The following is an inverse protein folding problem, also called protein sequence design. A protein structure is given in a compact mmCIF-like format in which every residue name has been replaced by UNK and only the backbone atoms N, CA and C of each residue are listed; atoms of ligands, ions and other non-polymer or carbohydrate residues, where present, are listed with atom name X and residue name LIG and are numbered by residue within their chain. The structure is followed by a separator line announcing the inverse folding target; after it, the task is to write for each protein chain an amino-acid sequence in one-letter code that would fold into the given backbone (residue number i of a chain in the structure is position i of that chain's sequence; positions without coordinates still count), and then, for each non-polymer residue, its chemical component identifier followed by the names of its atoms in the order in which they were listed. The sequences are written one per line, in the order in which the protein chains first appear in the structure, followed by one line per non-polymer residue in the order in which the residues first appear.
data_IF_969844112775
#
_entry.id   IF_969844112775
#
_cell.length_a   1.000
_cell.length_b   1.000
_cell.length_c   1.000
_cell.angle_alpha   90.00
_cell.angle_beta   90.00
_cell.angle_gamma   90.00
#
_symmetry.space_group_name_H-M   'P 1'
#
loop_
_entity.id
_entity.type
_entity.pdbx_description
1 polymer ?
#
# COMPACT_ATOMS: atom_id res chain seq x y z
N UNK A 1 -26.27 -4.49 11.35
CA UNK A 1 -25.61 -5.94 10.54
C UNK A 1 -25.50 -6.62 11.84
N UNK A 2 -25.21 -7.98 11.70
CA UNK A 2 -24.77 -8.58 12.49
C UNK A 2 -23.74 -9.34 12.61
N UNK A 3 -22.78 -9.17 11.28
CA UNK A 3 -21.59 -9.67 10.80
C UNK A 3 -20.29 -8.90 11.18
N UNK A 4 -19.07 -9.33 11.48
CA UNK A 4 -18.13 -8.87 10.91
C UNK A 4 -17.36 -9.22 10.09
N UNK A 5 -16.66 -7.96 9.19
CA UNK A 5 -16.31 -8.16 7.98
C UNK A 5 -14.45 -7.98 8.35
N UNK A 6 -13.47 -8.53 7.58
CA UNK A 6 -12.32 -8.23 7.65
C UNK A 6 -12.16 -6.42 6.33
N UNK A 7 -12.10 -5.56 6.83
CA UNK A 7 -11.68 -4.42 6.10
C UNK A 7 -10.52 -4.31 5.27
N UNK A 8 -10.16 -4.14 4.42
CA UNK A 8 -9.17 -3.10 3.68
C UNK A 8 -9.10 -2.03 4.11
N UNK A 9 -8.03 -1.27 4.90
CA UNK A 9 -8.45 0.35 4.82
C UNK A 9 -8.18 1.25 3.85
N UNK A 10 -6.78 0.55 2.98
CA UNK A 10 -6.79 0.82 2.06
C UNK A 10 -7.38 -0.24 0.83
N UNK A 11 -8.67 -0.07 0.16
CA UNK A 11 -9.18 -1.14 -0.70
C UNK A 11 -8.47 -1.89 -1.69
N UNK A 12 -8.63 -2.86 -1.92
CA UNK A 12 -7.97 -3.79 -2.83
C UNK A 12 -7.96 -3.27 -4.33
N UNK A 13 -8.93 -2.99 -4.21
CA UNK A 13 -9.48 -1.78 -5.46
C UNK A 13 -8.53 -0.88 -5.88
N UNK A 14 -7.82 0.16 -4.84
CA UNK A 14 -7.08 1.29 -5.05
C UNK A 14 -5.38 0.32 -5.32
N UNK A 15 -5.25 -0.66 -4.69
CA UNK A 15 -3.86 -1.15 -4.92
C UNK A 15 -3.95 -2.65 -5.98
N UNK A 16 -4.94 -2.62 -6.88
CA UNK A 16 -5.13 -3.85 -7.86
C UNK A 16 -5.55 -3.17 -8.97
N UNK A 17 -6.06 -2.13 -9.18
CA UNK A 17 -7.83 -2.28 -10.47
C UNK A 17 -6.32 -1.92 -11.48
N UNK A 18 -5.47 -1.29 -11.21
CA UNK A 18 -4.39 -0.33 -12.68
C UNK A 18 -3.88 -2.16 -13.04
N UNK A 19 -3.54 -3.34 -12.33
CA UNK A 19 -3.09 -4.81 -12.84
C UNK A 19 -3.51 -4.92 -14.15
N UNK A 20 -3.03 -5.94 -14.76
CA UNK A 20 -2.82 -6.76 -16.19
C UNK A 20 -3.94 -7.57 -15.33
N UNK A 21 -3.74 -8.34 -14.35
CA UNK A 21 -4.85 -9.72 -13.68
C UNK A 21 -5.88 -8.84 -13.66
N UNK A 22 -6.22 -7.63 -13.00
CA UNK A 22 -7.55 -7.14 -12.25
C UNK A 22 -8.46 -6.36 -13.81
N UNK A 23 -7.32 -6.11 -14.95
CA UNK A 23 -8.31 -6.12 -16.18
C UNK A 23 -8.85 -7.62 -16.91
N UNK A 24 -8.12 -8.48 -16.99
CA UNK A 24 -8.11 -9.57 -17.26
C UNK A 24 -9.20 -10.60 -16.27
N UNK A 25 -9.93 -9.97 -15.44
CA UNK A 25 -10.93 -11.11 -14.54
C UNK A 25 -10.78 -10.51 -12.95
N UNK A 26 -10.22 -8.83 -12.83
CA UNK A 26 -10.71 -8.39 -11.74
C UNK A 26 -10.07 -9.05 -10.36
N UNK A 27 -10.17 -8.37 -9.03
CA UNK A 27 -9.89 -9.13 -8.24
C UNK A 27 -9.51 -11.31 -7.88
N UNK A 28 -10.37 -11.54 -8.57
CA UNK A 28 -10.96 -12.98 -8.31
C UNK A 28 -9.16 -13.47 -9.52
N UNK A 29 -8.90 -13.08 -10.11
CA UNK A 29 -7.91 -13.64 -11.13
C UNK A 29 -6.36 -12.98 -10.71
N UNK A 30 -6.67 -11.61 -9.51
CA UNK A 30 -5.33 -11.38 -9.12
C UNK A 30 -4.63 -12.15 -8.33
N UNK A 31 -6.10 -12.58 -7.34
CA UNK A 31 -5.81 -13.79 -6.14
C UNK A 31 -4.85 -14.60 -6.49
N UNK A 32 -4.90 -15.50 -7.75
CA UNK A 32 -5.23 -16.54 -8.43
C UNK A 32 -3.51 -16.34 -8.92
N UNK A 33 -3.53 -15.51 -10.15
CA UNK A 33 -2.24 -15.04 -10.82
C UNK A 33 -0.80 -13.89 -10.46
N UNK A 34 -1.27 -12.72 -9.82
CA UNK A 34 -0.61 -12.04 -9.16
C UNK A 34 0.02 -11.97 -7.76
N UNK A 35 0.98 -12.70 -7.42
CA UNK A 35 2.03 -12.53 -6.51
C UNK A 35 2.40 -11.46 -5.50
N UNK A 36 2.15 -10.54 -5.92
CA UNK A 36 2.79 -9.44 -5.38
C UNK A 36 1.17 -8.92 -4.97
N UNK A 37 -0.09 -8.87 -5.73
CA UNK A 37 -1.30 -8.78 -5.25
C UNK A 37 -1.74 -9.68 -3.70
N UNK A 38 -2.11 -10.40 -4.03
CA UNK A 38 -1.79 -11.50 -3.30
C UNK A 38 -1.02 -11.00 -1.67
N UNK A 39 0.17 -10.93 -1.96
CA UNK A 39 0.85 -9.81 -0.59
C UNK A 39 0.66 -8.88 -0.05
N UNK A 40 -0.40 -8.10 -0.99
CA UNK A 40 -0.94 -7.15 -1.17
C UNK A 40 -2.31 -6.73 -0.48
N UNK A 41 -3.11 -7.88 -1.01
CA UNK A 41 -4.26 -8.26 0.04
C UNK A 41 -4.45 -8.60 1.41
N UNK A 42 -2.91 -9.28 1.56
CA UNK A 42 -3.01 -10.65 2.53
C UNK A 42 -2.31 -9.90 3.79
N UNK A 43 -1.86 -8.70 3.38
CA UNK A 43 -1.24 -7.63 4.55
C UNK A 43 -1.99 -7.79 5.54
N UNK A 44 -1.63 -7.99 7.14
CA UNK A 44 -2.07 -8.00 8.34
C UNK A 44 -2.14 -6.12 8.54
N UNK A 45 -1.45 -5.50 8.26
CA UNK A 45 -1.18 -4.10 8.39
C UNK A 45 -2.33 -3.10 7.88
N UNK A 46 -2.71 -3.87 6.91
CA UNK A 46 -3.98 -3.44 6.39
C UNK A 46 -5.28 -3.86 6.45
N UNK A 47 -5.77 -4.81 7.36
CA UNK A 47 -6.44 -5.63 7.97
C UNK A 47 -7.23 -5.44 9.10
N UNK A 48 -8.26 -4.47 9.54
CA UNK A 48 -9.21 -4.32 10.38
C UNK A 48 -10.46 -5.38 10.51
N UNK A 49 -11.21 -5.74 12.00
CA UNK A 49 -12.32 -5.74 11.77
C UNK A 49 -13.29 -4.54 11.81
N UNK A 50 -14.67 -5.02 10.81
CA UNK A 50 -15.32 -3.92 10.43
C UNK A 50 -16.80 -4.23 10.62
N UNK A 51 -18.15 -3.22 11.00
CA UNK A 51 -19.18 -3.94 10.83
C UNK A 51 -19.51 -4.15 9.14
N UNK A 52 -19.97 -5.58 9.00
CA UNK A 52 -20.14 -5.24 7.57
C UNK A 52 -20.85 -5.17 6.63
N UNK A 53 -21.99 -4.44 7.26
CA UNK A 53 -22.68 -2.97 6.64
C UNK A 53 -22.22 -1.74 6.32
N UNK A 54 -20.99 -1.67 7.25
CA UNK A 54 -20.00 -0.06 6.83
C UNK A 54 -19.21 -0.42 5.95
N UNK A 55 -19.01 -1.83 6.20
CA UNK A 55 -17.50 -2.10 5.62
C UNK A 55 -18.15 -2.35 3.43
N UNK A 56 -19.51 -2.49 3.39
CA UNK A 56 -20.40 -2.83 2.31
C UNK A 56 -20.60 -1.39 1.82
N UNK A 57 -20.63 -0.60 2.37
CA UNK A 57 -21.23 1.03 2.00
C UNK A 57 -19.95 2.03 1.68
N UNK A 58 -19.25 1.47 2.47
CA UNK A 58 -18.22 2.41 2.60
C UNK A 58 -16.80 1.64 0.98
N UNK A 59 -17.36 0.77 0.89
CA UNK A 59 -16.93 -0.02 -0.42
C UNK A 59 -15.44 0.30 -0.75
N UNK A 60 -15.25 1.21 -2.18
CA UNK A 60 -14.24 1.48 -2.30
C UNK A 60 -13.85 3.03 -2.31
N UNK A 61 -14.41 3.91 -1.52
CA UNK A 61 -14.56 5.25 -1.26
C UNK A 61 -13.67 5.81 -0.60
N UNK A 62 -13.06 6.68 -1.35
CA UNK A 62 -11.65 7.78 -0.44
C UNK A 62 -12.17 8.41 1.33
N UNK A 63 -11.32 7.98 1.90
CA UNK A 63 -11.64 9.07 3.33
C UNK A 63 -11.25 10.40 2.65
N UNK A 64 -12.14 10.97 3.01
CA UNK A 64 -12.39 12.61 3.45
C UNK A 64 -13.35 12.89 4.60
N UNK A 65 -12.87 14.21 4.70
CA UNK A 65 -14.37 14.62 5.79
C UNK A 65 -15.20 15.15 4.79
N UNK A 66 -16.50 15.53 5.47
CA UNK A 66 -17.47 15.30 4.82
C UNK A 66 -18.18 15.88 5.93
N UNK A 67 -19.06 17.43 5.09
CA UNK A 67 -19.69 18.33 5.86
C UNK A 67 -21.07 17.84 6.26
N UNK A 68 -22.50 18.24 7.70
CA UNK A 68 -23.02 17.92 8.06
C UNK A 68 -23.33 16.79 8.57
N UNK A 69 -22.20 15.75 8.68
CA UNK A 69 -22.19 14.75 9.24
C UNK A 69 -23.79 14.14 9.91
N UNK A 70 -23.91 13.63 8.70
CA UNK A 70 -25.36 13.06 8.59
C UNK A 70 -24.97 11.76 9.14
N UNK A 71 -25.76 11.52 10.77
CA UNK A 71 -25.71 10.44 11.70
C UNK A 71 -26.45 9.14 11.49
N UNK A 72 -26.26 8.21 9.76
CA UNK A 72 -27.15 7.60 9.14
C UNK A 72 -26.83 6.26 10.09
N UNK A 73 -25.90 5.98 10.71
CA UNK A 73 -25.54 4.83 11.44
C UNK A 73 -25.54 4.63 13.04
N UNK A 74 -26.41 6.14 13.40
CA UNK A 74 -27.10 6.64 14.99
C UNK A 74 -25.73 6.88 15.88
N UNK A 75 -25.25 5.77 16.48
CA UNK A 75 -24.19 6.11 17.30
C UNK A 75 -23.02 5.95 16.55
N UNK A 76 -22.84 4.90 15.48
CA UNK A 76 -21.74 5.23 15.23
C UNK A 76 -21.12 6.01 14.10
N UNK A 77 -20.47 6.76 15.01
CA UNK A 77 -19.22 7.54 14.01
C UNK A 77 -18.72 7.43 13.01
N UNK A 78 -19.37 7.49 11.89
CA UNK A 78 -19.10 7.32 10.13
C UNK A 78 -20.05 7.83 9.47
N UNK A 79 -19.29 8.59 8.00
CA UNK A 79 -20.39 8.96 7.53
C UNK A 79 -19.92 8.36 5.83
N UNK A 80 -20.99 7.95 4.96
CA UNK A 80 -20.78 7.52 3.91
C UNK A 80 -22.03 8.40 3.11
N UNK A 81 -20.89 9.23 2.36
CA UNK A 81 -21.21 10.24 0.72
C UNK A 81 -20.93 9.58 -0.29
N UNK A 82 -22.48 8.83 -0.49
CA UNK A 82 -22.42 8.14 -1.85
C UNK A 82 -22.46 8.61 -3.10
N UNK A 83 -22.96 10.34 -2.97
CA UNK A 83 -22.86 10.83 -4.31
C UNK A 83 -21.73 11.56 -4.78
N UNK A 84 -20.43 11.37 -3.66
CA UNK A 84 -19.48 12.08 -4.16
C UNK A 84 -17.99 10.81 -4.10
N UNK A 85 -18.66 9.75 -3.40
CA UNK A 85 -17.76 8.06 -3.20
C UNK A 85 -16.85 8.52 -2.48
N UNK A 86 -17.25 9.49 -0.69
CA UNK A 86 -16.67 10.00 0.25
C UNK A 86 -16.69 9.49 1.63
N UNK A 87 -16.43 8.58 2.32
CA UNK A 87 -16.05 8.07 3.73
C UNK A 87 -15.29 9.06 4.19
N UNK A 88 -16.37 9.26 5.79
CA UNK A 88 -15.59 9.64 7.24
C UNK A 88 -15.87 9.12 7.65
N UNK A 89 -14.37 8.36 8.57
CA UNK A 89 -14.36 7.75 9.84
C UNK A 89 -14.53 8.89 10.96
N UNK A 90 -14.61 8.24 12.22
CA UNK A 90 -14.46 8.39 13.27
C UNK A 90 -12.98 9.15 13.43
N UNK A 91 -12.81 10.09 14.25
CA UNK A 91 -11.58 10.72 14.48
C UNK A 91 -10.55 10.25 15.39
N UNK A 92 -11.06 9.53 16.28
CA UNK A 92 -10.26 8.47 16.77
C UNK A 92 -9.16 7.07 15.91
N UNK A 93 -9.66 7.05 15.03
CA UNK A 93 -8.69 6.33 13.36
C UNK A 93 -8.44 6.83 12.81
N UNK A 94 -8.59 8.19 12.60
CA UNK A 94 -7.78 8.95 11.75
C UNK A 94 -6.16 8.65 11.17
N UNK A 95 -5.39 8.52 12.39
CA UNK A 95 -3.99 8.10 12.35
C UNK A 95 -3.79 6.96 11.98
N UNK A 96 -4.34 5.78 12.84
CA UNK A 96 -4.47 4.73 11.90
C UNK A 96 -4.63 4.45 10.64
N UNK A 97 -5.53 4.92 10.02
CA UNK A 97 -5.68 4.69 8.60
C UNK A 97 -4.76 5.82 7.95
N UNK A 98 -3.84 6.56 8.46
CA UNK A 98 -2.92 7.64 7.55
C UNK A 98 -1.85 6.71 8.02
N UNK A 99 -1.26 5.82 9.08
CA UNK A 99 0.23 5.31 8.97
C UNK A 99 -0.48 4.25 8.30
N UNK A 100 -1.80 3.29 8.23
CA UNK A 100 -1.60 2.46 7.23
C UNK A 100 -1.32 2.63 5.88
N UNK A 101 -2.05 3.70 4.79
CA UNK A 101 -1.50 4.33 3.87
C UNK A 101 -0.70 4.60 3.81
N UNK A 102 0.21 5.15 4.38
CA UNK A 102 1.47 5.61 4.36
C UNK A 102 2.64 4.72 4.34
N UNK A 103 2.37 3.51 4.82
CA UNK A 103 2.94 2.21 5.12
C UNK A 103 2.64 1.14 3.74
N UNK A 104 1.53 1.05 3.09
CA UNK A 104 1.01 0.48 1.96
C UNK A 104 1.89 1.48 0.55
N UNK A 105 2.22 3.15 0.98
CA UNK A 105 2.77 3.82 0.08
C UNK A 105 4.15 3.03 -0.17
N UNK A 106 4.89 3.22 0.63
CA UNK A 106 6.44 2.66 1.15
C UNK A 106 6.92 1.15 0.62
N UNK A 107 6.13 0.91 1.13
CA UNK A 107 6.15 -0.95 1.26
C UNK A 107 5.69 -1.63 -0.56
N UNK A 108 4.71 -1.30 -0.84
CA UNK A 108 4.08 -1.50 -1.75
C UNK A 108 4.27 -0.62 -3.21
N UNK A 109 4.45 0.92 -3.29
CA UNK A 109 4.55 1.76 -4.08
C UNK A 109 3.30 2.63 -4.15
N UNK A 110 2.02 2.10 -3.39
CA UNK A 110 0.67 3.06 -3.54
C UNK A 110 1.09 4.08 -3.98
N UNK A 111 0.32 4.62 -5.46
CA UNK A 111 0.23 5.99 -5.29
C UNK A 111 -0.99 6.71 -4.82
N UNK A 112 -0.42 7.81 -3.71
CA UNK A 112 -1.36 8.91 -2.79
C UNK A 112 -1.12 10.17 -4.07
N UNK A 113 -2.68 10.46 -3.65
CA UNK A 113 -2.42 12.04 -4.63
C UNK A 113 -2.08 13.12 -3.41
N UNK A 114 -1.74 14.29 -4.14
CA UNK A 114 -0.91 15.09 -2.87
C UNK A 114 -2.30 16.22 -2.10
N UNK A 115 -3.44 16.12 -2.31
CA UNK A 115 -4.70 16.44 -1.75
C UNK A 115 -4.94 15.36 -0.77
N UNK A 116 -5.09 13.94 -1.06
CA UNK A 116 -5.06 12.66 0.39
C UNK A 116 -3.60 12.69 0.61
N UNK A 117 -2.72 12.76 0.47
CA UNK A 117 -1.42 13.31 1.53
C UNK A 117 -1.79 14.07 2.37
N UNK A 118 -1.71 15.31 1.92
CA UNK A 118 -2.11 16.77 2.75
C UNK A 118 -2.88 15.78 4.10
N UNK A 119 -4.16 15.18 3.71
CA UNK A 119 -4.91 15.00 4.84
C UNK A 119 -4.65 13.79 5.37
N UNK A 120 -3.80 12.88 4.75
CA UNK A 120 -3.34 11.78 5.85
C UNK A 120 -2.36 12.30 6.65
N UNK A 121 -1.28 13.48 6.29
CA UNK A 121 -0.94 13.90 7.44
C UNK A 121 -1.04 14.46 8.51
N UNK A 122 -2.04 15.55 7.85
CA UNK A 122 -3.15 16.02 9.19
C UNK A 122 -3.39 14.93 9.84
N UNK A 123 -3.98 13.99 9.32
CA UNK A 123 -4.88 12.95 10.65
C UNK A 123 -3.79 12.52 11.30
N UNK A 124 -2.57 11.73 10.98
CA UNK A 124 -1.37 11.42 11.50
C UNK A 124 -1.36 12.32 12.64
N UNK A 125 -0.92 13.68 12.51
CA UNK A 125 -0.54 14.38 13.23
C UNK A 125 -1.76 14.70 14.38
N UNK A 126 -2.85 14.98 14.49
CA UNK A 126 -4.28 15.12 14.87
C UNK A 126 -3.90 13.95 15.94
N UNK A 127 -3.99 12.96 15.47
CA UNK A 127 -4.10 11.40 16.01
C UNK A 127 -2.93 10.66 15.95
N UNK A 128 -2.45 10.87 17.84
CA UNK A 128 -1.08 10.04 17.62
C UNK A 128 -1.04 8.60 17.57
N UNK A 129 0.08 7.56 17.65
CA UNK A 129 -0.30 6.15 17.82
C UNK A 129 -0.56 5.91 19.07
N UNK A 130 -1.11 5.17 19.62
CA UNK A 130 -1.96 4.88 20.79
C UNK A 130 -1.14 3.00 21.21
N UNK A 131 -1.78 2.77 22.46
CA UNK A 131 -1.05 1.91 23.23
C UNK A 131 -1.88 0.06 21.95
N UNK A 132 -2.73 0.22 21.50
CA UNK A 132 -3.83 -0.96 20.81
C UNK A 132 -2.68 -1.17 19.39
N UNK A 133 -2.49 0.09 18.75
CA UNK A 133 -1.71 0.22 17.62
C UNK A 133 -0.59 -0.57 17.91
N UNK A 134 0.52 0.15 18.76
CA UNK A 134 1.56 -0.76 18.74
C UNK A 134 1.52 -1.71 19.30
N UNK A 135 0.23 -2.17 20.17
CA UNK A 135 0.66 -4.06 20.30
C UNK A 135 0.02 -4.35 19.09
N UNK A 136 -0.95 -4.10 17.72
CA UNK A 136 -1.34 -5.09 16.93
C UNK A 136 0.12 -5.02 16.28
N UNK A 137 0.71 -4.09 15.55
CA UNK A 137 2.24 -3.76 15.08
C UNK A 137 3.19 -4.86 15.90
N UNK A 138 3.16 -5.33 16.99
CA UNK A 138 4.35 -5.79 17.36
C UNK A 138 3.48 -7.34 17.42
N UNK A 139 2.68 -7.53 16.88
CA UNK A 139 1.93 -9.53 17.02
C UNK A 139 2.14 -9.25 15.30
N UNK A 140 1.86 -8.45 14.73
CA UNK A 140 1.62 -8.79 13.17
C UNK A 140 3.14 -8.81 12.51
N UNK A 141 3.94 -7.95 13.10
CA UNK A 141 5.67 -8.07 12.76
C UNK A 141 6.46 -9.77 13.40
N UNK A 142 5.17 -10.35 14.53
CA UNK A 142 6.06 -11.56 14.46
C UNK A 142 5.19 -12.75 13.78
N UNK A 143 4.18 -12.54 13.18
CA UNK A 143 3.53 -13.47 12.58
C UNK A 143 3.65 -13.08 11.15
N UNK A 144 4.03 -12.01 10.29
CA UNK A 144 4.31 -11.72 9.33
C UNK A 144 5.60 -11.37 8.92
N UNK A 145 6.41 -10.80 10.15
CA UNK A 145 7.76 -10.57 9.44
C UNK A 145 8.04 -9.05 9.23
N UNK A 146 7.10 -8.38 9.00
CA UNK A 146 7.34 -7.16 8.67
C UNK A 146 6.39 -5.93 10.02
N UNK A 147 7.34 -4.64 9.89
CA UNK A 147 6.93 -3.69 10.67
C UNK A 147 6.14 -2.30 9.72
N UNK A 148 5.22 -1.74 10.63
CA UNK A 148 4.49 -0.62 10.14
C UNK A 148 5.77 0.15 11.36
N UNK A 149 6.82 0.69 10.61
CA UNK A 149 7.60 2.31 11.20
C UNK A 149 6.90 3.35 11.49
N UNK A 150 5.75 3.93 10.55
CA UNK A 150 5.10 5.00 11.01
C UNK A 150 4.14 4.67 12.36
N UNK A 151 4.25 3.53 13.24
CA UNK A 151 3.29 3.17 14.49
C UNK A 151 4.93 2.96 15.59
N UNK A 152 5.76 2.11 15.09
CA UNK A 152 7.67 2.26 15.78
C UNK A 152 7.84 3.36 15.84
N UNK A 153 8.16 4.04 14.77
CA UNK A 153 9.04 5.49 14.99
C UNK A 153 8.01 6.52 15.40
N UNK A 154 6.81 6.46 15.84
CA UNK A 154 5.81 7.59 15.60
C UNK A 154 6.21 9.08 15.66
N UNK A 155 6.48 9.76 14.54
CA UNK A 155 6.58 11.62 14.98
C UNK A 155 5.27 12.44 14.18
N UNK A 156 5.17 13.20 13.95
CA UNK A 156 4.50 14.59 13.40
C UNK A 156 5.08 14.70 12.10
N UNK A 157 4.91 14.59 11.08
CA UNK A 157 4.91 14.26 9.58
C UNK A 157 5.15 15.96 8.98
N UNK A 158 5.29 16.47 8.28
CA UNK A 158 5.17 17.90 7.96
C UNK A 158 5.06 17.74 6.38
N UNK A 159 6.05 16.79 5.52
CA UNK A 159 5.66 16.50 4.31
C UNK A 159 6.38 15.11 3.84
N UNK A 160 5.51 14.03 3.54
CA UNK A 160 6.03 12.94 3.07
C UNK A 160 7.46 13.19 2.11
N UNK A 161 8.41 12.31 2.50
CA UNK A 161 9.38 12.42 1.16
C UNK A 161 8.75 11.91 0.05
N UNK A 162 9.45 11.90 -1.06
CA UNK A 162 9.60 11.56 -2.50
C UNK A 162 9.55 9.91 -1.98
N UNK A 163 8.19 9.63 -2.66
CA UNK A 163 8.38 7.77 -3.01
C UNK A 163 9.48 7.87 -3.41
N UNK A 164 10.46 6.87 -2.52
CA UNK A 164 11.60 6.04 -3.35
C UNK A 164 11.04 5.16 -3.94
N UNK A 165 10.44 6.05 -5.55
CA UNK A 165 10.49 5.24 -6.61
C UNK A 165 11.74 4.88 -6.68
N UNK A 166 12.35 3.20 -6.61
CA UNK A 166 13.45 3.39 -7.54
C UNK A 166 13.35 4.19 -8.66
N UNK A 167 14.26 5.22 -8.87
CA UNK A 167 14.59 5.97 -9.47
C UNK A 167 15.52 5.17 -10.55
N UNK A 168 15.03 4.64 -11.58
CA UNK A 168 15.08 3.49 -12.19
C UNK A 168 16.82 3.86 -12.43
N UNK A 169 17.36 3.56 -12.09
CA UNK A 169 19.13 3.66 -11.90
C UNK A 169 19.16 3.60 -13.29
N UNK A 170 19.49 5.06 -13.91
CA UNK A 170 20.76 4.59 -15.28
C UNK A 170 22.05 4.90 -15.23
N UNK A 171 22.50 4.69 -14.17
CA UNK A 171 24.13 3.93 -13.69
C UNK A 171 24.29 2.27 -14.09
N UNK A 172 25.06 2.26 -15.06
CA UNK A 172 25.38 1.10 -15.36
C UNK A 172 25.83 -0.31 -14.07
N UNK A 173 26.67 0.41 -13.11
CA UNK A 173 26.90 -0.99 -12.92
C UNK A 173 26.12 -0.44 -11.35
N UNK A 174 25.04 0.14 -10.69
CA UNK A 174 24.19 0.34 -10.41
C UNK A 174 22.78 -0.87 -11.00
N UNK A 175 22.85 -0.51 -11.90
CA UNK A 175 21.80 -1.71 -12.55
C UNK A 175 22.19 -3.07 -12.90
N UNK A 176 23.40 -3.66 -13.37
CA UNK A 176 24.13 -4.57 -13.75
C UNK A 176 24.53 -5.40 -11.82
N UNK A 177 24.72 -4.66 -11.03
CA UNK A 177 24.51 -5.29 -9.62
C UNK A 177 22.64 -5.62 -9.68
N UNK A 178 22.14 -5.08 -8.99
CA UNK A 178 20.18 -5.05 -9.32
C UNK A 178 20.08 -6.67 -9.95
N UNK A 179 20.42 -6.47 -11.15
CA UNK A 179 20.25 -7.61 -12.19
C UNK A 179 20.94 -8.94 -11.06
N UNK A 180 22.33 -8.46 -10.76
CA UNK A 180 23.25 -9.92 -10.67
C UNK A 180 22.64 -9.67 -9.58
N UNK A 181 22.26 -9.52 -8.05
CA UNK A 181 21.41 -9.99 -6.92
C UNK A 181 20.27 -10.36 -7.33
N UNK A 182 19.22 -9.93 -8.30
CA UNK A 182 18.17 -10.29 -8.61
C UNK A 182 17.73 -11.66 -9.31
N UNK A 183 18.62 -11.97 -10.20
CA UNK A 183 18.73 -13.28 -10.98
C UNK A 183 19.92 -14.16 -10.42
N UNK A 184 20.81 -13.74 -9.68
CA UNK A 184 21.44 -14.96 -8.78
C UNK A 184 21.20 -16.47 -9.08
N UNK A 185 20.31 -16.80 -9.00
CA UNK A 185 19.74 -18.30 -9.54
C UNK A 185 19.91 -18.38 -10.98
N UNK A 186 19.82 -17.70 -11.70
CA UNK A 186 20.46 -17.65 -13.12
C UNK A 186 21.82 -18.09 -13.84
N UNK A 187 22.47 -17.14 -13.01
CA UNK A 187 23.85 -17.02 -13.24
C UNK A 187 24.53 -17.73 -12.49
N UNK A 188 24.02 -18.82 -11.38
CA UNK A 188 24.73 -20.22 -10.76
C UNK A 188 24.13 -21.17 -11.35
N UNK A 189 23.69 -21.02 -12.74
CA UNK A 189 23.35 -22.56 -13.63
C UNK A 189 23.90 -22.39 -15.02
N UNK A 190 24.71 -20.73 -15.05
CA UNK A 190 25.74 -21.13 -16.53
C UNK A 190 27.59 -20.61 -16.43
N UNK A 191 27.84 -21.32 -17.52
CA UNK A 191 29.21 -20.98 -16.89
C UNK A 191 29.70 -19.43 -16.73
N UNK A 192 30.53 -19.10 -16.34
CA UNK A 192 30.52 -18.08 -16.18
C UNK A 192 31.36 -17.24 -16.88
N UNK A 193 31.75 -17.09 -18.35
CA UNK A 193 31.88 -16.44 -19.49
C UNK A 193 30.23 -15.99 -20.21
N UNK A 194 29.05 -16.97 -20.15
CA UNK A 194 27.95 -16.83 -20.36
C UNK A 194 26.85 -16.32 -19.50
N UNK A 195 27.32 -16.31 -18.11
CA UNK A 195 26.32 -15.60 -17.50
C UNK A 195 27.38 -13.91 -17.44
N UNK A 196 28.25 -13.78 -17.61
CA UNK A 196 28.48 -12.50 -18.01
C UNK A 196 28.11 -11.48 -18.92
N UNK A 197 28.56 -12.65 -20.00
CA UNK A 197 27.51 -12.01 -21.28
C UNK A 197 26.21 -11.58 -21.35
N UNK A 198 25.62 -12.58 -20.61
CA UNK A 198 24.11 -12.43 -20.90
C UNK A 198 23.52 -11.00 -19.72
N UNK A 199 24.42 -11.15 -18.32
CA UNK A 199 24.13 -10.04 -17.61
C UNK A 199 24.66 -8.81 -18.31
N UNK A 200 25.61 -8.41 -19.28
CA UNK A 200 26.06 -7.37 -19.61
C UNK A 200 24.62 -6.68 -20.64
N UNK A 201 23.86 -8.15 -21.43
CA UNK A 201 23.52 -7.60 -22.37
C UNK A 201 21.66 -6.98 -21.59
N UNK A 202 21.46 -7.84 -20.52
CA UNK A 202 19.85 -7.23 -20.04
C UNK A 202 20.13 -6.09 -19.26
N UNK A 203 21.50 -5.77 -18.74
CA UNK A 203 21.69 -4.36 -18.22
C UNK A 203 21.66 -3.31 -19.27
N UNK A 204 22.13 -3.20 -20.72
CA UNK A 204 21.94 -2.34 -22.07
C UNK A 204 20.20 -2.61 -22.07
N UNK A 205 20.52 -3.73 -22.42
CA UNK A 205 18.15 -3.63 -22.32
C UNK A 205 17.41 -2.61 -21.46
N UNK A 206 17.71 -3.37 -19.98
CA UNK A 206 17.26 -2.62 -18.68
C UNK A 206 17.53 -0.90 -18.98
N UNK A 207 18.61 -0.39 -19.29
CA UNK A 207 19.31 0.84 -19.12
C UNK A 207 18.58 1.42 -20.32
N UNK A 208 18.41 1.00 -21.57
CA UNK A 208 17.69 1.25 -22.80
C UNK A 208 16.27 1.74 -22.80
N UNK A 209 15.62 0.69 -21.71
CA UNK A 209 13.94 0.89 -21.50
C UNK A 209 13.92 2.05 -20.64
N UNK A 210 14.91 2.17 -19.24
CA UNK A 210 14.49 3.21 -18.50
C UNK A 210 14.79 4.71 -18.92
N UNK A 211 15.80 4.77 -20.00
CA UNK A 211 16.23 5.75 -20.71
C UNK A 211 14.92 6.48 -21.32
N UNK A 212 14.04 5.37 -22.04
CA UNK A 212 13.30 5.96 -22.80
C UNK A 212 11.49 5.95 -22.26
N UNK A 213 11.46 5.77 -20.87
CA UNK A 213 10.72 6.08 -20.14
C UNK A 213 10.72 6.74 -19.17
N UNK A 214 11.65 7.93 -18.90
CA UNK A 214 11.93 8.82 -18.50
C UNK A 214 11.31 10.38 -19.50
#
# INVERSE_FOLDING_TARGET
SERIEWEHVVPAWHFGHQLRCWQNGGRRNCRQTNRKFKQMEADMHNLVPAIGEINGDRSNYKYAMIEGEARVYGKVNMEIKFSDKKAEPREKIFGDIARTYFYMRDRYGLRISKSQEKMLIAWNNIDPVDRWEKRKNRIIKALQGDENLYITNYTKIKQLGAIKTDSLSTDFNEVQKELFEKYAFIWERLSPPLAGFMLFIMTLFVLYRREKLK
#
